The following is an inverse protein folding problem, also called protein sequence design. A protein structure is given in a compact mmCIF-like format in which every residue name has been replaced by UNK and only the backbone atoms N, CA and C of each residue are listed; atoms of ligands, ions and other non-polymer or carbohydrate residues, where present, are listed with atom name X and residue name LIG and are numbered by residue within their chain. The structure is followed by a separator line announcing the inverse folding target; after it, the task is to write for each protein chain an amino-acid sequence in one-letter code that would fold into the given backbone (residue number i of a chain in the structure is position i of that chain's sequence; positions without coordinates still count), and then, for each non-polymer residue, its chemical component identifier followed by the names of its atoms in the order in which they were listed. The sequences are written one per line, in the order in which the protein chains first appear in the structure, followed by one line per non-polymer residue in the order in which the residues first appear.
data_IF_728711201694
#
_entry.id   IF_728711201694
#
_cell.length_a   1.000
_cell.length_b   1.000
_cell.length_c   1.000
_cell.angle_alpha   90.00
_cell.angle_beta   90.00
_cell.angle_gamma   90.00
#
_symmetry.space_group_name_H-M   'P 1'
#
loop_
_entity.id
_entity.type
_entity.pdbx_description
1 polymer ?
#
# COMPACT_ATOMS: atom_id res chain seq x y z
N UNK A 1 50.76 43.57 10.18
CA UNK A 1 49.94 43.28 9.07
C UNK A 1 48.73 42.45 10.01
N UNK A 2 47.44 43.13 9.67
CA UNK A 2 46.21 42.61 10.10
C UNK A 2 45.76 41.45 9.15
N UNK A 3 45.41 40.14 9.46
CA UNK A 3 44.60 38.85 8.96
C UNK A 3 43.21 38.68 9.77
N UNK A 4 42.52 39.30 9.07
CA UNK A 4 40.97 38.87 10.03
C UNK A 4 40.90 37.34 10.19
N UNK A 5 40.28 36.91 11.40
CA UNK A 5 39.48 35.79 11.73
C UNK A 5 37.96 36.06 11.38
N UNK A 6 37.59 34.64 10.31
CA UNK A 6 36.47 34.69 9.53
C UNK A 6 36.02 33.94 10.64
N UNK A 7 35.56 34.19 11.84
CA UNK A 7 34.56 33.08 12.53
C UNK A 7 32.97 33.46 11.65
N UNK A 8 32.24 32.30 11.29
CA UNK A 8 31.11 32.49 10.24
C UNK A 8 30.33 32.66 11.67
N UNK A 9 29.45 33.65 11.90
CA UNK A 9 28.29 33.95 13.44
C UNK A 9 27.67 33.04 12.68
N UNK A 10 27.27 31.81 12.94
CA UNK A 10 26.04 31.09 13.75
C UNK A 10 24.91 31.75 14.04
N UNK A 11 24.02 31.99 13.33
CA UNK A 11 23.32 32.97 13.96
C UNK A 11 21.99 32.07 15.06
N UNK A 12 21.68 32.29 16.18
CA UNK A 12 20.95 32.05 17.18
C UNK A 12 18.96 31.56 16.75
N UNK A 13 18.95 32.04 15.68
CA UNK A 13 17.66 31.76 14.83
C UNK A 13 17.75 30.48 14.23
N UNK A 14 18.71 30.50 13.46
CA UNK A 14 18.91 29.41 12.33
C UNK A 14 19.06 28.60 13.23
N UNK A 15 19.82 28.20 14.20
CA UNK A 15 19.81 26.88 15.25
C UNK A 15 18.53 27.09 16.07
N UNK A 16 17.80 27.70 16.05
CA UNK A 16 16.19 27.89 16.75
C UNK A 16 15.01 26.48 15.50
N UNK A 17 15.17 27.67 14.20
CA UNK A 17 15.24 26.60 13.08
C UNK A 17 15.14 25.45 13.05
N UNK A 18 16.28 25.28 12.75
CA UNK A 18 16.46 23.52 12.70
C UNK A 18 15.79 22.55 14.01
N UNK A 19 16.35 23.26 15.62
CA UNK A 19 15.55 22.70 16.43
C UNK A 19 13.96 22.68 16.34
N UNK A 20 13.35 23.13 15.89
CA UNK A 20 11.98 23.45 15.53
C UNK A 20 11.71 21.92 14.64
N UNK A 21 12.37 22.18 13.29
CA UNK A 21 12.19 21.51 12.33
C UNK A 21 12.50 20.08 12.35
N UNK A 22 13.65 19.54 13.70
CA UNK A 22 13.89 17.89 14.17
C UNK A 22 12.67 18.03 15.16
N UNK A 23 12.41 18.37 15.64
CA UNK A 23 10.99 17.88 16.57
C UNK A 23 9.37 17.98 15.64
N UNK A 24 9.76 18.78 14.52
CA UNK A 24 8.37 18.47 13.65
C UNK A 24 8.50 16.83 13.07
N UNK A 25 9.84 16.57 12.96
CA UNK A 25 9.97 15.46 12.03
C UNK A 25 10.25 14.46 12.82
N UNK A 26 10.73 14.44 14.32
CA UNK A 26 10.53 13.61 15.45
C UNK A 26 8.31 13.07 15.78
N UNK A 27 8.32 14.11 15.47
CA UNK A 27 6.52 14.50 16.35
C UNK A 27 5.77 13.48 15.02
N UNK A 28 6.43 13.62 13.74
CA UNK A 28 5.57 13.14 12.39
C UNK A 28 5.84 11.79 12.60
N UNK A 29 7.32 11.49 12.56
CA UNK A 29 7.58 10.09 12.30
C UNK A 29 6.58 9.10 13.56
N UNK A 30 6.67 9.62 15.19
CA UNK A 30 5.81 8.97 15.72
C UNK A 30 4.34 8.89 15.69
N UNK A 31 4.03 9.78 14.66
CA UNK A 31 2.25 9.95 14.51
C UNK A 31 1.98 8.69 13.67
N UNK A 32 3.61 8.54 12.69
CA UNK A 32 2.89 7.80 11.53
C UNK A 32 3.28 6.24 12.06
N UNK A 33 4.49 5.97 12.89
CA UNK A 33 4.26 4.69 13.38
C UNK A 33 3.17 4.44 13.76
N UNK A 34 2.82 5.19 14.79
CA UNK A 34 1.65 4.56 15.82
C UNK A 34 0.45 4.26 14.51
N UNK A 35 0.19 5.42 13.46
CA UNK A 35 -0.65 4.67 12.40
C UNK A 35 -0.38 3.49 11.77
N UNK A 36 0.89 3.01 11.66
CA UNK A 36 1.14 1.66 10.61
C UNK A 36 1.04 0.86 11.95
N UNK A 37 1.24 0.78 13.32
CA UNK A 37 0.63 -0.21 14.34
C UNK A 37 -0.98 -0.26 14.87
N UNK A 38 -1.61 1.01 14.26
CA UNK A 38 -2.56 0.37 14.63
C UNK A 38 -3.32 -0.30 13.59
N UNK A 39 -2.92 0.36 12.12
CA UNK A 39 -3.83 -0.95 11.14
C UNK A 39 -3.42 -2.27 11.11
N UNK A 40 -2.14 -2.49 11.66
CA UNK A 40 -1.82 -4.05 11.76
C UNK A 40 -2.19 -4.59 12.92
N UNK A 41 -2.52 -3.85 13.65
CA UNK A 41 -3.63 -4.82 14.40
C UNK A 41 -5.64 -5.04 13.98
N UNK A 42 -5.35 -4.14 12.72
CA UNK A 42 -6.66 -4.52 11.78
C UNK A 42 -6.83 -5.34 10.87
N UNK A 43 -5.28 -5.91 10.75
CA UNK A 43 -5.34 -6.15 9.00
C UNK A 43 -4.80 -7.96 9.84
N UNK A 44 -5.59 -8.89 8.62
CA UNK A 44 -5.50 -10.29 9.29
C UNK A 44 -4.27 -10.77 7.59
N UNK A 45 -3.50 -11.10 7.80
CA UNK A 45 -2.61 -12.07 6.58
C UNK A 45 -3.90 -13.51 6.02
N UNK A 46 -4.34 -13.37 4.77
CA UNK A 46 -5.28 -14.62 4.14
C UNK A 46 -3.89 -15.38 3.32
N UNK A 47 -4.04 -16.59 3.42
CA UNK A 47 -3.73 -17.84 2.80
C UNK A 47 -4.37 -18.82 1.90
N UNK A 48 -3.82 -19.78 1.48
CA UNK A 48 -4.55 -20.68 0.41
C UNK A 48 -5.79 -20.23 -0.13
N UNK A 49 -5.69 -19.01 -0.53
CA UNK A 49 -6.71 -18.55 -1.55
C UNK A 49 -6.91 -19.30 -3.06
N UNK A 50 -8.06 -19.27 -3.24
CA UNK A 50 -8.48 -19.67 -4.76
C UNK A 50 -7.48 -18.58 -5.53
N UNK A 51 -6.87 -19.13 -6.51
CA UNK A 51 -6.48 -17.67 -7.54
C UNK A 51 -7.71 -17.16 -8.09
N UNK A 52 -8.77 -17.96 -8.19
CA UNK A 52 -9.57 -17.49 -9.07
C UNK A 52 -10.67 -16.63 -8.27
N UNK A 53 -10.30 -16.44 -6.70
CA UNK A 53 -10.98 -15.64 -5.70
C UNK A 53 -10.99 -14.24 -6.34
N UNK A 54 -12.11 -13.60 -6.03
CA UNK A 54 -12.76 -12.20 -6.27
C UNK A 54 -12.69 -11.19 -4.54
N UNK A 55 -12.05 -10.20 -4.95
CA UNK A 55 -12.22 -8.96 -3.32
C UNK A 55 -13.76 -9.63 -3.15
N UNK A 56 -14.95 -9.19 -3.72
CA UNK A 56 -16.53 -9.09 -3.84
C UNK A 56 -16.62 -10.51 -2.89
N UNK A 57 -15.92 -11.20 -3.45
CA UNK A 57 -16.20 -13.29 -2.57
C UNK A 57 -15.66 -12.93 -1.29
N UNK A 58 -14.13 -12.24 -0.87
CA UNK A 58 -13.84 -11.79 0.50
C UNK A 58 -14.48 -11.07 1.11
N UNK A 59 -15.27 -10.50 0.81
CA UNK A 59 -16.10 -9.23 1.46
C UNK A 59 -17.35 -9.68 1.84
N UNK A 60 -17.73 -10.60 1.15
CA UNK A 60 -19.07 -11.34 1.13
C UNK A 60 -18.47 -12.49 2.95
N UNK A 61 -17.47 -13.27 2.47
CA UNK A 61 -17.58 -14.43 3.25
C UNK A 61 -17.11 -13.71 4.85
N UNK A 62 -16.22 -12.55 4.78
CA UNK A 62 -15.95 -12.04 6.56
C UNK A 62 -17.13 -11.02 6.81
N UNK A 63 -18.23 -10.83 5.89
CA UNK A 63 -18.92 -9.94 6.51
C UNK A 63 -19.82 -10.22 7.41
N UNK A 64 -20.07 -11.23 7.94
CA UNK A 64 -20.97 -11.74 8.85
C UNK A 64 -20.42 -11.66 10.17
N UNK A 65 -19.03 -11.23 10.31
CA UNK A 65 -18.20 -11.38 11.50
C UNK A 65 -17.54 -9.71 11.50
N UNK A 66 -17.40 -9.28 10.72
CA UNK A 66 -16.62 -7.91 10.37
C UNK A 66 -17.26 -7.71 9.56
N UNK A 67 -16.61 -5.79 9.66
CA UNK A 67 -16.81 -4.85 8.32
C UNK A 67 -15.47 -4.76 7.70
N UNK A 68 -15.36 -5.22 6.67
CA UNK A 68 -14.08 -5.16 5.48
C UNK A 68 -13.71 -3.86 5.17
N UNK A 69 -12.49 -3.34 5.51
CA UNK A 69 -12.38 -1.80 4.87
C UNK A 69 -11.17 -1.82 3.66
N UNK A 70 -10.56 -2.94 3.50
CA UNK A 70 -9.75 -2.59 2.69
C UNK A 70 -9.17 -4.11 1.96
N UNK A 71 -9.25 -4.73 0.92
CA UNK A 71 -8.99 -5.69 0.62
C UNK A 71 -7.04 -5.96 -0.40
N UNK A 72 -6.16 -6.73 -0.24
CA UNK A 72 -5.33 -6.56 -1.19
C UNK A 72 -4.85 -7.96 -1.56
N UNK A 73 -4.84 -8.28 -2.50
CA UNK A 73 -4.47 -9.35 -3.19
C UNK A 73 -3.48 -9.61 -4.08
N UNK A 74 -2.05 -10.35 -3.34
CA UNK A 74 -0.81 -10.47 -3.71
C UNK A 74 -0.97 -10.89 -5.44
N UNK A 75 -0.44 -10.49 -6.06
CA UNK A 75 -0.20 -10.78 -7.90
C UNK A 75 1.73 -11.62 -8.14
N UNK A 76 1.22 -12.16 -8.92
CA UNK A 76 2.77 -12.04 -9.38
C UNK A 76 3.36 -11.01 -10.65
N UNK A 77 4.56 -10.82 -10.86
CA UNK A 77 4.57 -9.96 -11.98
C UNK A 77 3.92 -10.74 -13.21
N UNK A 78 3.45 -11.77 -13.52
CA UNK A 78 2.22 -11.79 -14.64
C UNK A 78 0.93 -11.16 -14.11
N UNK A 79 0.68 -10.61 -13.40
CA UNK A 79 -0.73 -10.21 -13.02
C UNK A 79 -1.52 -11.51 -12.52
N UNK A 80 -0.90 -12.41 -11.87
CA UNK A 80 -1.34 -13.42 -12.13
C UNK A 80 -2.01 -13.28 -10.09
N UNK A 81 -3.03 -14.46 -9.74
CA UNK A 81 -3.04 -14.36 -8.24
C UNK A 81 -2.00 -15.02 -7.31
N UNK A 82 -1.36 -15.18 -6.53
CA UNK A 82 -0.47 -15.82 -5.98
C UNK A 82 -1.18 -16.42 -4.93
N UNK A 83 -2.48 -16.57 -4.52
CA UNK A 83 -3.48 -17.05 -3.56
C UNK A 83 -3.27 -16.42 -1.72
N UNK A 84 -2.89 -15.63 -1.73
CA UNK A 84 -2.76 -14.74 -0.69
C UNK A 84 -3.21 -13.51 -0.27
N UNK A 85 -3.40 -12.68 0.30
CA UNK A 85 -3.88 -11.32 0.63
C UNK A 85 -3.99 -10.85 1.98
N UNK A 86 -3.94 -9.57 2.15
CA UNK A 86 -4.19 -8.91 3.32
C UNK A 86 -5.80 -8.20 3.33
N UNK A 87 -6.35 -8.58 4.27
CA UNK A 87 -7.66 -8.24 4.72
C UNK A 87 -7.75 -6.76 5.98
N UNK A 88 -8.25 -5.27 5.75
CA UNK A 88 -8.48 -4.85 7.01
C UNK A 88 -9.72 -4.87 7.12
N UNK A 89 -10.07 -4.72 8.84
CA UNK A 89 -11.46 -4.75 9.52
C UNK A 89 -11.19 -3.04 9.49
N UNK A 90 -12.20 -2.90 10.00
CA UNK A 90 -12.72 -1.83 10.98
C UNK A 90 -11.82 -1.45 12.10
N UNK A 91 -11.98 -2.66 13.02
CA UNK A 91 -11.69 -2.78 14.45
C UNK A 91 -10.54 -4.00 14.48
N UNK A 92 -9.75 -3.78 15.17
CA UNK A 92 -9.05 -5.01 15.96
C UNK A 92 -9.66 -5.85 15.96
N UNK A 93 -10.64 -5.63 17.15
CA UNK A 93 -11.42 -6.54 18.09
C UNK A 93 -11.86 -7.12 16.75
N UNK A 94 -12.66 -7.06 15.43
CA UNK A 94 -13.36 -7.23 14.43
C UNK A 94 -12.18 -8.80 13.51
N UNK A 95 -11.29 -7.83 13.36
CA UNK A 95 -10.09 -9.12 13.07
C UNK A 95 -9.69 -10.04 13.77
N UNK A 96 -9.66 -10.21 15.37
CA UNK A 96 -9.80 -11.11 16.08
C UNK A 96 -10.57 -12.19 16.01
N UNK A 97 -11.76 -11.60 16.14
CA UNK A 97 -13.17 -12.54 15.73
C UNK A 97 -13.04 -12.86 14.63
N UNK A 98 -12.71 -12.18 13.53
CA UNK A 98 -12.69 -13.09 12.40
C UNK A 98 -12.00 -14.29 12.59
N UNK A 99 -10.52 -14.11 12.90
CA UNK A 99 -9.16 -14.91 13.37
C UNK A 99 -9.83 -16.03 14.25
N UNK A 100 -10.41 -15.94 14.91
CA UNK A 100 -11.22 -17.11 15.72
C UNK A 100 -11.89 -17.88 15.42
N UNK A 101 -13.18 -17.35 14.19
CA UNK A 101 -14.42 -18.31 13.64
C UNK A 101 -13.82 -18.36 12.85
N UNK A 102 -13.19 -18.23 11.68
CA UNK A 102 -12.99 -18.36 9.89
C UNK A 102 -11.56 -18.83 9.72
N UNK A 103 -10.57 -19.06 10.62
CA UNK A 103 -9.70 -19.49 10.62
C UNK A 103 -9.56 -21.23 10.31
N UNK A 104 -9.19 -21.68 8.97
CA UNK A 104 -9.44 -22.78 8.60
C UNK A 104 -11.01 -23.41 7.86
N UNK A 105 -11.71 -22.29 7.88
CA UNK A 105 -12.72 -22.63 6.98
C UNK A 105 -12.32 -22.77 5.58
N UNK A 106 -14.01 -23.63 5.27
CA UNK A 106 -13.73 -23.51 3.33
C UNK A 106 -14.36 -22.42 2.77
N UNK A 107 -13.21 -22.22 1.54
CA UNK A 107 -13.71 -20.98 1.03
C UNK A 107 -13.29 -21.08 -0.05
N UNK A 108 -13.99 -21.22 -1.21
CA UNK A 108 -13.96 -21.53 -3.06
C UNK A 108 -13.57 -23.07 -2.70
N UNK A 109 -13.63 -23.98 -2.13
CA UNK A 109 -12.96 -25.22 -2.23
C UNK A 109 -11.63 -25.57 -1.56
N UNK A 110 -11.30 -24.57 -0.46
CA UNK A 110 -10.32 -24.55 0.24
C UNK A 110 -10.19 -24.30 0.80
N UNK A 111 -10.00 -24.83 1.89
CA UNK A 111 -9.60 -24.44 3.94
C UNK A 111 -8.48 -22.96 4.12
N UNK A 112 -8.77 -21.74 3.71
CA UNK A 112 -8.28 -20.66 4.77
C UNK A 112 -7.53 -20.42 5.86
N UNK A 113 -6.44 -20.05 4.86
CA UNK A 113 -5.79 -19.90 6.90
C UNK A 113 -5.35 -18.36 7.20
N UNK A 114 -5.61 -18.08 8.20
CA UNK A 114 -5.81 -16.77 8.73
C UNK A 114 -4.33 -16.42 9.93
N UNK A 115 -3.89 -15.32 9.87
CA UNK A 115 -3.22 -14.65 10.58
C UNK A 115 -2.93 -13.22 11.41
N UNK A 116 -2.60 -13.36 12.46
CA UNK A 116 -2.00 -11.89 12.51
C UNK A 116 -1.02 -11.38 12.25
N UNK A 117 -0.77 -10.20 11.48
CA UNK A 117 0.36 -9.47 10.52
C UNK A 117 1.29 -9.48 12.20
N UNK A 118 2.52 -9.80 12.02
CA UNK A 118 3.82 -9.59 12.84
C UNK A 118 4.58 -8.22 13.10
N UNK A 119 4.87 -7.87 14.18
CA UNK A 119 4.83 -6.67 14.20
C UNK A 119 6.24 -6.06 13.54
N UNK A 120 6.90 -6.59 13.09
CA UNK A 120 8.34 -6.40 12.55
C UNK A 120 8.08 -6.56 11.09
N UNK A 121 6.81 -7.20 10.69
CA UNK A 121 6.99 -7.10 8.81
C UNK A 121 6.57 -5.95 8.52
N UNK A 122 7.24 -5.03 7.91
CA UNK A 122 7.16 -4.48 6.96
C UNK A 122 5.66 -4.85 5.87
N UNK A 123 4.68 -3.88 5.94
CA UNK A 123 3.75 -4.85 4.74
C UNK A 123 4.44 -4.50 3.26
N UNK A 124 4.59 -5.74 3.44
CA UNK A 124 4.85 -6.45 1.56
C UNK A 124 3.73 -5.29 0.91
N UNK A 125 4.47 -4.31 0.41
CA UNK A 125 3.33 -3.55 -0.99
C UNK A 125 3.23 -4.73 -2.15
N UNK A 126 2.68 -5.84 -2.37
CA UNK A 126 2.92 -6.41 -3.54
C UNK A 126 2.92 -5.33 -4.60
N UNK A 127 4.05 -5.29 -5.35
CA UNK A 127 4.38 -4.51 -6.47
C UNK A 127 3.33 -4.28 -7.48
N UNK A 128 2.70 -5.25 -7.35
CA UNK A 128 1.41 -5.30 -8.62
C UNK A 128 0.45 -6.02 -7.17
N UNK A 129 -0.93 -5.02 -7.33
CA UNK A 129 -2.28 -5.40 -6.40
C UNK A 129 -2.96 -5.42 -7.51
N UNK A 130 -3.87 -6.14 -7.23
CA UNK A 130 -5.45 -5.76 -7.48
C UNK A 130 -5.70 -5.04 -6.97
N UNK A 131 -6.11 -3.71 -6.99
CA UNK A 131 -6.79 -2.55 -6.20
C UNK A 131 -6.77 -1.41 -6.94
N UNK A 132 -7.87 -0.95 -7.80
CA UNK A 132 -8.27 0.07 -8.86
C UNK A 132 -8.67 1.30 -7.96
N UNK A 133 -7.85 2.27 -8.24
CA UNK A 133 -7.72 4.12 -7.75
C UNK A 133 -6.98 3.82 -6.83
N UNK A 134 -6.20 4.90 -7.19
CA UNK A 134 -5.22 5.96 -6.18
C UNK A 134 -3.99 5.23 -5.60
N UNK A 135 -2.94 4.69 -5.97
CA UNK A 135 -1.57 5.63 -5.73
C UNK A 135 -0.19 4.96 -6.16
N UNK A 136 -0.66 5.34 -7.65
CA UNK A 136 0.39 5.80 -8.91
C UNK A 136 0.39 7.42 -8.43
N UNK A 137 0.92 7.97 -7.96
CA UNK A 137 1.23 9.86 -7.67
C UNK A 137 2.49 9.87 -8.46
N UNK A 138 1.57 10.55 -9.96
CA UNK A 138 2.95 11.59 -10.58
C UNK A 138 3.91 11.22 -10.67
N UNK A 139 4.14 10.47 -11.78
CA UNK A 139 5.65 10.65 -12.49
C UNK A 139 5.64 11.00 -13.18
N UNK A 140 5.72 12.04 -14.07
CA UNK A 140 6.56 12.85 -15.29
C UNK A 140 5.87 11.98 -16.88
N UNK A 141 5.18 12.43 -17.44
CA UNK A 141 4.61 12.81 -18.84
C UNK A 141 5.91 12.50 -19.61
N UNK A 142 6.05 11.61 -20.13
CA UNK A 142 6.82 11.57 -21.44
C UNK A 142 6.28 11.77 -22.63
N UNK A 143 6.66 13.04 -23.14
CA UNK A 143 5.67 13.04 -24.61
C UNK A 143 5.75 12.04 -25.68
N UNK A 144 4.30 12.46 -26.23
CA UNK A 144 4.12 11.49 -27.29
C UNK A 144 5.04 12.59 -28.64
N UNK A 145 6.12 12.18 -28.77
CA UNK A 145 6.78 12.96 -29.79
C UNK A 145 5.70 12.43 -30.98
N UNK A 146 5.27 13.86 -31.42
CA UNK A 146 4.76 13.65 -32.86
C UNK A 146 5.58 12.98 -34.21
N UNK A 147 5.82 11.84 -34.31
CA UNK A 147 6.19 11.66 -35.98
C UNK A 147 5.02 11.63 -37.05
N UNK A 148 4.55 12.97 -37.39
CA UNK A 148 4.71 12.40 -38.75
C UNK A 148 5.30 11.96 -40.03
N UNK A 149 4.55 11.12 -40.38
CA UNK A 149 4.59 10.54 -42.05
C UNK A 149 2.99 10.00 -42.27
N UNK A 150 1.94 10.77 -43.08
CA UNK A 150 1.43 10.21 -44.12
C UNK A 150 1.81 10.26 -44.93
N UNK A 151 2.30 9.36 -45.94
CA UNK A 151 1.75 9.67 -47.39
C UNK A 151 1.20 7.75 -47.69
N UNK A 152 0.37 7.62 -48.66
CA UNK A 152 -0.23 8.74 -49.54
C UNK A 152 -1.50 8.27 -50.00
N UNK A 153 -1.92 8.80 -50.90
CA UNK A 153 -3.44 8.64 -51.66
C UNK A 153 -3.08 8.28 -53.10
N UNK A 154 -3.79 6.72 -52.96
CA UNK A 154 -4.20 6.75 -54.64
C UNK A 154 -5.63 6.18 -54.68
N UNK A 155 -6.33 6.80 -55.53
CA UNK A 155 -7.51 6.42 -55.83
C UNK A 155 -7.50 6.00 -57.57
N UNK A 156 -8.23 4.93 -57.32
CA UNK A 156 -8.61 4.61 -58.95
C UNK A 156 -9.89 3.64 -58.99
N UNK A 157 -10.90 3.46 -58.67
CA UNK A 157 -12.15 3.33 -59.71
C UNK A 157 -11.57 2.07 -61.00
N UNK A 158 -11.93 0.76 -60.41
CA UNK A 158 -13.03 0.11 -61.56
C UNK A 158 -13.86 -1.17 -60.53
#
# INVERSE_FOLDING_TARGET
MAKANLLGKRNREDDLEIKKRVELVEIKSDETNFMKAAIREKTLFVTNLNPHAHKSHIIKFFKNIGKVVRVQLAVNFKVNQVGYGYVEFVSANEAKKVLQNKNGEYFAGRNIVLAMLPRYTPRPQPKYCIDHKIRYGEREKLPIEEDETLPDFVKDVM
#
